data_IF_130553129498
#
_entry.id   IF_130553129498
#
_cell.length_a   1.000
_cell.length_b   1.000
_cell.length_c   1.000
_cell.angle_alpha   90.00
_cell.angle_beta   90.00
_cell.angle_gamma   90.00
#
_symmetry.space_group_name_H-M   'P 1'
#
loop_
_entity.id
_entity.type
_entity.pdbx_description
1 polymer ?
#
# COMPACT_ATOMS: atom_id res chain seq x y z
N UNK A 1 20.23 0.26 -12.09
CA UNK A 1 19.22 -0.11 -11.95
C UNK A 1 18.52 -0.47 -11.11
N UNK A 2 17.78 0.01 -10.99
CA UNK A 2 16.13 -0.34 -10.40
C UNK A 2 16.82 -1.41 -9.86
N UNK A 3 16.00 -1.56 -9.27
CA UNK A 3 16.17 -2.59 -8.18
C UNK A 3 14.95 -3.61 -8.24
N UNK A 4 14.74 -4.86 -8.65
CA UNK A 4 13.71 -5.06 -8.50
C UNK A 4 12.89 -5.10 -7.47
N UNK A 5 13.82 -5.25 -6.86
CA UNK A 5 13.12 -5.35 -5.49
C UNK A 5 12.20 -4.92 -4.96
N UNK A 6 11.68 -3.74 -5.99
CA UNK A 6 11.29 -2.77 -5.07
C UNK A 6 9.58 -2.63 -4.82
N UNK A 7 9.39 -2.57 -3.89
CA UNK A 7 8.30 -2.80 -2.98
C UNK A 7 7.23 -1.56 -3.31
N UNK A 8 7.06 -0.77 -4.34
CA UNK A 8 6.72 0.43 -4.25
C UNK A 8 6.49 0.26 -5.94
N UNK A 9 5.63 0.99 -6.67
CA UNK A 9 4.76 0.97 -7.86
C UNK A 9 5.36 2.75 -8.53
N UNK A 10 6.17 2.23 -9.37
CA UNK A 10 6.75 3.61 -10.05
C UNK A 10 5.98 4.25 -10.82
N UNK A 11 5.19 3.58 -11.89
CA UNK A 11 4.60 4.19 -12.76
C UNK A 11 3.37 4.44 -12.40
N UNK A 12 2.36 4.87 -11.19
CA UNK A 12 1.85 5.53 -10.53
C UNK A 12 1.44 5.92 -9.10
N UNK A 13 0.79 7.26 -8.84
CA UNK A 13 1.26 7.76 -7.94
C UNK A 13 0.37 7.12 -6.46
N UNK A 14 1.20 7.17 -5.26
CA UNK A 14 0.60 6.52 -4.08
C UNK A 14 -0.18 7.88 -3.93
N UNK A 15 -0.27 8.68 -3.78
CA UNK A 15 -1.46 9.66 -3.48
C UNK A 15 -2.44 9.89 -4.31
N UNK A 16 -2.46 9.68 -5.54
CA UNK A 16 -3.37 9.74 -6.14
C UNK A 16 -4.53 8.36 -6.09
N UNK A 17 -4.09 7.35 -5.96
CA UNK A 17 -4.36 5.64 -5.59
C UNK A 17 -5.21 6.26 -4.30
N UNK A 18 -4.71 6.62 -3.17
CA UNK A 18 -5.33 6.90 -2.00
C UNK A 18 -6.53 7.79 -2.23
N UNK A 19 -6.41 8.91 -2.57
CA UNK A 19 -7.32 9.84 -3.04
C UNK A 19 -9.05 9.74 -3.90
N UNK A 20 -8.84 8.71 -5.09
CA UNK A 20 -9.72 8.41 -5.43
C UNK A 20 -9.90 7.12 -5.53
N UNK A 21 -9.12 6.59 -5.21
CA UNK A 21 -9.43 5.03 -5.27
C UNK A 21 -10.27 4.11 -4.30
N UNK A 22 -11.02 3.31 -5.07
CA UNK A 22 -11.99 2.54 -3.86
C UNK A 22 -10.98 1.43 -2.81
N UNK A 23 -11.60 1.86 -1.33
CA UNK A 23 -10.70 1.07 -0.44
C UNK A 23 -11.30 -0.39 -0.61
N UNK A 24 -10.75 -1.27 -0.60
CA UNK A 24 -11.57 -2.68 -0.66
C UNK A 24 -11.20 -3.38 0.70
N UNK A 25 -10.10 -3.04 1.47
CA UNK A 25 -9.97 -3.53 2.60
C UNK A 25 -8.94 -2.48 3.84
N UNK A 26 -9.28 -2.14 4.44
CA UNK A 26 -8.44 -1.41 5.34
C UNK A 26 -8.72 -2.13 6.22
N UNK A 27 -7.30 -2.99 7.37
CA UNK A 27 -7.23 -2.87 8.58
C UNK A 27 -5.93 -2.31 9.24
N UNK A 28 -5.90 -2.36 10.52
CA UNK A 28 -5.33 -1.93 11.53
C UNK A 28 -4.77 -2.88 12.68
N UNK A 29 -3.78 -2.96 13.27
CA UNK A 29 -3.41 -3.93 13.93
C UNK A 29 -2.43 -3.74 14.45
N UNK A 30 -1.75 -3.94 15.87
CA UNK A 30 -0.79 -3.70 16.35
C UNK A 30 0.11 -4.88 16.66
N UNK A 31 1.40 -4.98 16.72
CA UNK A 31 1.92 -6.43 16.85
C UNK A 31 2.16 -6.20 18.52
N UNK A 32 2.68 -7.80 18.77
CA UNK A 32 3.27 -7.65 20.67
C UNK A 32 4.68 -6.75 20.79
N UNK A 33 5.26 -6.53 19.59
CA UNK A 33 6.55 -5.58 19.75
C UNK A 33 6.08 -4.35 19.63
N UNK A 34 4.80 -3.96 19.83
CA UNK A 34 4.92 -2.11 19.75
C UNK A 34 4.62 -1.61 18.26
N UNK A 35 4.44 -2.14 17.26
CA UNK A 35 4.53 -1.42 15.79
C UNK A 35 2.78 -1.65 15.38
N UNK A 36 2.81 -0.83 14.81
CA UNK A 36 2.01 -0.27 14.51
C UNK A 36 1.43 -0.61 12.60
N UNK A 37 0.76 -1.22 12.52
CA UNK A 37 0.45 -1.81 10.78
C UNK A 37 -0.99 -1.52 10.24
N UNK A 38 -0.58 -0.68 9.16
CA UNK A 38 -2.16 -0.48 8.16
C UNK A 38 -2.20 -1.57 6.86
N UNK A 39 -3.04 -2.33 6.91
CA UNK A 39 -2.78 -2.85 5.46
C UNK A 39 -4.17 -2.29 4.37
N UNK A 40 -3.91 -2.28 3.24
CA UNK A 40 -4.96 -1.58 2.25
C UNK A 40 -5.14 -2.36 1.39
N UNK A 41 -6.13 -2.57 0.98
CA UNK A 41 -6.27 -3.05 -0.74
C UNK A 41 -7.38 -2.27 -1.55
N UNK A 42 -6.18 -1.24 -2.35
CA UNK A 42 -7.32 -0.45 -3.15
C UNK A 42 -7.70 -0.58 -4.13
N UNK A 43 -8.89 -0.19 -4.74
CA UNK A 43 -8.72 -0.67 -6.73
C UNK A 43 -8.76 0.85 -6.80
N UNK A 44 -8.11 0.77 -8.28
CA UNK A 44 -7.73 2.46 -8.86
C UNK A 44 -7.79 2.00 -10.03
N UNK A 45 -8.74 2.44 -10.99
CA UNK A 45 -8.45 2.69 -12.44
C UNK A 45 -8.77 1.48 -12.87
N UNK A 46 -9.35 -0.36 -12.27
CA UNK A 46 -9.51 -1.49 -12.50
C UNK A 46 -8.58 -2.23 -12.40
N UNK A 47 -7.43 -1.82 -11.68
CA UNK A 47 -6.26 -2.12 -10.58
C UNK A 47 -6.58 -2.53 -9.92
N UNK A 48 -6.05 -3.13 -8.65
CA UNK A 48 -5.75 -3.60 -7.67
C UNK A 48 -4.34 -3.37 -6.93
N UNK A 49 -4.54 -2.38 -5.60
CA UNK A 49 -2.85 -2.17 -5.13
C UNK A 49 -3.07 -2.51 -4.26
N UNK A 50 -1.77 -2.49 -3.29
CA UNK A 50 -1.74 -3.07 -1.95
C UNK A 50 -0.21 -2.33 -1.52
N UNK A 51 -1.44 -1.71 -0.31
CA UNK A 51 -0.67 -0.15 0.07
C UNK A 51 -0.09 -0.85 2.20
N UNK A 52 1.01 -1.00 2.56
CA UNK A 52 1.11 -1.35 3.59
C UNK A 52 1.75 -0.19 4.44
N UNK A 53 1.28 -0.05 5.47
CA UNK A 53 2.24 1.35 6.38
C UNK A 53 2.55 0.90 7.81
N UNK A 54 3.50 0.77 8.23
CA UNK A 54 4.24 0.57 9.40
C UNK A 54 4.60 1.88 10.69
N UNK A 55 3.88 1.88 11.32
CA UNK A 55 4.43 2.92 12.41
C UNK A 55 4.45 4.49 11.64
N UNK A 56 3.18 4.24 10.71
CA UNK A 56 2.71 5.98 9.37
C UNK A 56 4.18 6.10 8.83
N UNK A 57 4.82 5.09 7.98
CA UNK A 57 5.63 5.07 7.32
C UNK A 57 5.56 4.40 6.01
N UNK A 58 4.98 4.32 4.86
CA UNK A 58 4.87 3.55 3.66
C UNK A 58 6.46 2.43 3.86
N UNK A 59 5.44 1.11 3.31
CA UNK A 59 6.68 0.26 3.42
C UNK A 59 6.50 -0.32 2.14
N UNK A 60 4.98 -0.72 1.62
CA UNK A 60 4.83 -1.30 0.40
C UNK A 60 3.83 -0.54 -0.24
N UNK A 61 4.00 -0.42 -1.38
CA UNK A 61 3.27 0.24 -2.52
C UNK A 61 3.30 -0.60 -3.93
N UNK A 62 2.01 -1.66 -4.20
CA UNK A 62 2.37 -2.27 -5.64
C UNK A 62 1.10 -2.60 -6.13
N UNK A 63 1.21 -2.91 -7.14
CA UNK A 63 0.00 -3.18 -7.76
C UNK A 63 -0.48 -5.25 -7.96
N UNK A 64 -1.38 -5.39 -7.39
CA UNK A 64 -1.87 -6.77 -7.07
C UNK A 64 -2.18 -7.57 -8.38
N UNK A 65 -2.30 -7.14 -9.40
CA UNK A 65 -2.14 -8.22 -10.69
C UNK A 65 -3.22 -8.69 -10.38
#
# INVERSE_FOLDING_TARGET
>A
MMNKEQAFCDDICEKDVLRYGEIIVDEIYNTWDGHLYRLRAIRYEGKLYWHKMVDGRLIEFRSLR
#
